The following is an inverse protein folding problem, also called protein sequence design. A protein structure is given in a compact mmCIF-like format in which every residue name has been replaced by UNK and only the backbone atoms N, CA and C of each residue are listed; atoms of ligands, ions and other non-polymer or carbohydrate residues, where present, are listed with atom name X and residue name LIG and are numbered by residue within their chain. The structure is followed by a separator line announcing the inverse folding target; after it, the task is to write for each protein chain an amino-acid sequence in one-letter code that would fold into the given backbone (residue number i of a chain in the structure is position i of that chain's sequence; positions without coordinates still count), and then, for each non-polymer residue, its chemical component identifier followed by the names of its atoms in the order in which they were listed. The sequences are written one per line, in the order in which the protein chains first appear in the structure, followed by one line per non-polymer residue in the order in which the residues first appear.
data_IF_958212555054
#
_entry.id   IF_958212555054
#
_cell.length_a   1.000
_cell.length_b   1.000
_cell.length_c   1.000
_cell.angle_alpha   90.00
_cell.angle_beta   90.00
_cell.angle_gamma   90.00
#
_symmetry.space_group_name_H-M   'P 1'
#
loop_
_entity.id
_entity.type
_entity.pdbx_description
1 polymer ?
#
# COMPACT_ATOMS: atom_id res chain seq x y z
N UNK A 1 24.91 17.61 -8.66
CA UNK A 1 23.89 17.34 -7.31
C UNK A 1 22.69 16.08 -7.48
N UNK A 2 23.12 15.88 -6.27
CA UNK A 2 22.00 14.71 -6.31
C UNK A 2 20.61 15.08 -5.71
N UNK A 3 19.37 14.46 -6.82
CA UNK A 3 18.25 15.04 -6.26
C UNK A 3 18.02 15.71 -4.87
N UNK A 4 17.47 15.63 -4.31
CA UNK A 4 17.40 15.56 -2.50
C UNK A 4 16.35 14.25 -2.64
N UNK A 5 16.73 13.58 -1.55
CA UNK A 5 15.69 12.48 -1.30
C UNK A 5 14.85 12.66 -0.79
N UNK A 6 13.56 11.62 -1.66
CA UNK A 6 12.65 12.26 -1.36
C UNK A 6 11.75 11.76 0.42
N UNK A 7 11.27 12.86 1.30
CA UNK A 7 11.38 12.57 2.80
C UNK A 7 10.47 11.24 3.01
N UNK A 8 10.84 10.78 4.32
CA UNK A 8 9.51 9.70 4.25
C UNK A 8 7.98 10.34 4.96
N UNK A 9 6.81 10.10 4.13
CA UNK A 9 5.79 10.49 4.27
C UNK A 9 4.98 9.22 5.61
N UNK A 10 5.19 10.69 6.55
CA UNK A 10 4.13 9.44 8.08
C UNK A 10 2.96 9.28 7.60
N UNK A 11 2.44 7.87 8.05
CA UNK A 11 1.13 7.67 7.64
C UNK A 11 0.38 7.45 9.40
N UNK A 12 1.44 7.45 10.54
CA UNK A 12 1.03 6.99 11.25
C UNK A 12 2.24 7.08 12.73
N UNK A 13 1.80 7.00 13.92
CA UNK A 13 2.75 7.15 14.85
C UNK A 13 3.77 6.60 14.77
N UNK A 14 3.70 5.07 14.25
CA UNK A 14 5.18 4.15 13.94
C UNK A 14 5.03 3.39 12.54
N UNK A 15 4.44 4.70 11.91
CA UNK A 15 4.09 3.48 10.33
C UNK A 15 4.35 5.24 9.00
N UNK A 16 5.35 4.93 8.06
CA UNK A 16 5.50 5.57 6.93
C UNK A 16 6.03 4.60 5.91
N UNK A 17 5.76 5.89 4.77
CA UNK A 17 5.97 5.45 3.66
C UNK A 17 7.37 6.13 2.86
N UNK A 18 8.37 5.47 1.74
CA UNK A 18 9.24 5.81 1.55
C UNK A 18 8.58 7.33 0.07
N UNK A 19 9.20 8.48 0.50
CA UNK A 19 8.82 10.12 0.12
C UNK A 19 8.08 10.09 -1.48
N UNK A 20 8.21 8.60 -1.99
CA UNK A 20 7.28 9.02 -3.66
C UNK A 20 6.24 7.83 -3.80
N UNK A 21 5.97 7.71 -2.33
CA UNK A 21 4.73 7.25 -1.75
C UNK A 21 3.34 7.94 -1.20
N UNK A 22 2.16 7.62 -1.23
CA UNK A 22 1.25 8.52 -0.70
C UNK A 22 0.70 7.42 0.46
N UNK A 23 0.02 7.51 1.49
CA UNK A 23 -0.42 6.78 2.86
C UNK A 23 -1.66 6.50 2.31
N UNK A 24 -2.17 5.12 2.28
CA UNK A 24 -3.62 4.98 2.08
C UNK A 24 -4.36 3.89 3.18
N UNK A 25 -5.31 4.21 3.70
CA UNK A 25 -6.15 3.19 4.86
C UNK A 25 -6.44 1.90 4.35
N UNK A 26 -6.04 0.97 4.09
CA UNK A 26 -6.98 -0.35 4.06
C UNK A 26 -7.95 -0.71 4.65
N UNK A 27 -8.26 -1.02 5.89
CA UNK A 27 -8.70 -1.00 6.29
C UNK A 27 -9.36 0.26 7.66
N UNK A 28 -10.31 0.65 7.87
CA UNK A 28 -10.61 1.27 8.59
C UNK A 28 -11.60 1.03 9.28
N UNK A 29 -12.21 1.10 10.65
CA UNK A 29 -12.84 0.20 11.50
C UNK A 29 -13.30 1.71 12.68
N UNK A 30 -14.27 2.51 12.25
CA UNK A 30 -15.02 2.84 13.54
C UNK A 30 -14.31 4.66 13.27
N UNK A 31 -13.42 4.96 12.40
CA UNK A 31 -12.89 5.91 11.81
C UNK A 31 -11.28 5.86 12.57
N UNK A 32 -10.63 4.36 12.64
CA UNK A 32 -9.32 4.22 13.07
C UNK A 32 -8.80 3.55 11.74
N UNK A 33 -7.75 3.63 11.22
CA UNK A 33 -6.95 2.97 10.25
C UNK A 33 -6.12 1.71 11.18
N UNK A 34 -6.62 0.59 10.83
CA UNK A 34 -6.52 -0.14 11.67
C UNK A 34 -4.68 -0.98 10.68
N UNK A 35 -5.32 -1.11 9.25
CA UNK A 35 -4.21 -1.35 8.25
C UNK A 35 -3.65 -0.07 7.51
N UNK A 36 -2.81 0.22 7.59
CA UNK A 36 -1.98 1.05 6.45
C UNK A 36 -1.27 0.61 5.70
N UNK A 37 -1.34 0.98 3.89
CA UNK A 37 -0.60 0.76 3.26
C UNK A 37 -0.27 2.24 2.44
N UNK A 38 1.37 1.26 1.67
CA UNK A 38 1.49 2.92 0.94
C UNK A 38 1.14 2.69 -0.41
N UNK A 39 0.67 3.37 -1.16
CA UNK A 39 0.32 3.77 -2.90
C UNK A 39 1.89 3.98 -3.51
N UNK A 40 1.84 3.02 -4.79
CA UNK A 40 3.25 3.49 -5.41
C UNK A 40 3.29 4.59 -6.03
N UNK A 41 2.44 5.71 -5.71
CA UNK A 41 2.37 7.19 -6.66
C UNK A 41 2.24 8.21 -5.38
N UNK A 42 3.37 9.09 -5.58
CA UNK A 42 3.30 10.29 -4.62
C UNK A 42 2.23 10.91 -4.38
N UNK A 43 0.80 10.96 -5.38
CA UNK A 43 -0.48 11.35 -4.72
C UNK A 43 -1.29 10.34 -6.04
N UNK A 44 -1.39 9.25 -5.22
CA UNK A 44 -1.99 8.07 -5.39
C UNK A 44 -3.52 8.62 -4.98
N UNK A 45 -4.53 8.22 -5.57
CA UNK A 45 -5.77 8.06 -4.83
C UNK A 45 -6.00 6.89 -4.51
N UNK A 46 -6.36 6.40 -3.26
CA UNK A 46 -6.67 4.96 -2.42
C UNK A 46 -8.34 4.90 -3.02
N UNK A 47 -8.23 3.90 -3.52
CA UNK A 47 -9.40 2.89 -3.58
C UNK A 47 -10.15 2.62 -2.33
N UNK A 48 -11.23 2.98 -1.90
CA UNK A 48 -11.53 2.78 -0.71
C UNK A 48 -12.40 0.76 -0.47
N UNK A 49 -11.95 0.50 0.26
CA UNK A 49 -12.32 -1.10 0.32
C UNK A 49 -11.69 -2.02 -0.57
N UNK A 50 -10.75 -1.59 -1.14
CA UNK A 50 -9.91 -2.54 -1.77
C UNK A 50 -7.97 -2.06 -1.67
N UNK A 51 -7.24 -3.19 -1.51
CA UNK A 51 -6.10 -2.66 -1.65
C UNK A 51 -5.44 -2.25 -3.08
N UNK A 52 -6.19 -1.74 -3.57
CA UNK A 52 -5.68 -1.07 -5.03
C UNK A 52 -5.73 0.82 -4.36
N UNK A 53 -4.75 1.19 -5.74
CA UNK A 53 -4.25 2.46 -5.74
C UNK A 53 -4.49 2.88 -7.20
N UNK A 54 -4.62 4.19 -7.54
CA UNK A 54 -4.79 4.92 -8.71
C UNK A 54 -4.17 5.96 -8.68
N UNK A 55 -3.00 6.14 -10.09
CA UNK A 55 -2.72 7.49 -10.15
C UNK A 55 -3.71 8.40 -10.24
N UNK A 56 -3.23 9.84 -9.70
CA UNK A 56 -3.80 11.13 -9.90
C UNK A 56 -4.91 11.64 -11.13
N UNK A 57 -4.08 10.88 -12.33
CA UNK A 57 -4.70 11.02 -13.78
C UNK A 57 -5.82 10.31 -14.08
N UNK A 58 -6.12 9.18 -13.17
CA UNK A 58 -7.18 8.35 -13.06
C UNK A 58 -7.66 7.92 -11.78
N UNK A 59 -8.72 8.73 -11.30
CA UNK A 59 -8.61 8.59 -10.02
C UNK A 59 -10.22 8.07 -9.73
N UNK A 60 -10.88 7.56 -10.86
CA UNK A 60 -11.90 6.69 -10.54
C UNK A 60 -11.44 5.21 -10.60
N UNK A 61 -11.85 4.21 -9.35
CA UNK A 61 -10.92 3.19 -8.96
C UNK A 61 -12.49 2.43 -9.64
N UNK A 62 -11.93 1.13 -10.40
CA UNK A 62 -12.81 -0.30 -10.83
C UNK A 62 -12.30 -1.15 -10.32
N UNK A 63 -12.55 -1.45 -9.07
CA UNK A 63 -12.03 -2.54 -8.09
C UNK A 63 -12.46 -4.25 -8.48
N UNK A 64 -13.71 -4.03 -9.62
CA UNK A 64 -14.06 -5.18 -10.00
C UNK A 64 -13.10 -5.84 -11.08
N UNK A 65 -13.01 -4.77 -12.58
CA UNK A 65 -11.61 -5.23 -13.24
C UNK A 65 -10.17 -5.05 -12.88
N UNK A 66 -10.21 -4.12 -11.87
CA UNK A 66 -8.57 -3.40 -11.00
C UNK A 66 -8.33 -2.86 -12.13
N UNK A 67 -9.29 -2.03 -12.89
CA UNK A 67 -8.53 -0.60 -13.43
C UNK A 67 -8.96 1.19 -12.72
N UNK A 68 -8.41 1.98 -13.24
CA UNK A 68 -7.36 2.89 -12.79
C UNK A 68 -8.73 3.92 -14.13
N UNK A 69 -9.62 4.63 -14.05
CA UNK A 69 -10.24 5.28 -15.24
C UNK A 69 -9.78 6.79 -14.92
N UNK A 70 -10.14 7.23 -16.04
CA UNK A 70 -9.95 9.20 -15.86
C UNK A 70 -11.20 9.65 -15.82
N UNK A 71 -12.87 8.66 -16.48
CA UNK A 71 -13.80 9.79 -15.90
C UNK A 71 -14.76 8.23 -15.62
N UNK A 72 -16.02 8.77 -14.85
CA UNK A 72 -17.04 7.08 -14.87
C UNK A 72 -17.47 6.80 -15.97
N UNK A 73 -17.24 5.83 -16.10
CA UNK A 73 -18.18 4.68 -17.55
C UNK A 73 -16.91 4.54 -19.19
N UNK A 74 -15.43 4.81 -18.51
CA UNK A 74 -14.54 4.51 -19.50
C UNK A 74 -14.39 3.24 -19.18
N UNK A 75 -14.10 2.67 -20.64
CA UNK A 75 -13.98 1.13 -21.01
C UNK A 75 -12.77 1.25 -20.95
N UNK A 76 -11.87 1.89 -21.17
CA UNK A 76 -10.60 1.90 -21.08
C UNK A 76 -9.79 2.31 -19.71
N UNK A 77 -8.63 2.24 -19.12
CA UNK A 77 -8.18 2.61 -18.10
C UNK A 77 -6.74 2.02 -18.09
N UNK A 78 -5.83 2.57 -17.16
CA UNK A 78 -4.71 2.51 -16.94
C UNK A 78 -4.79 1.23 -15.46
N UNK A 79 -3.69 -0.07 -15.36
CA UNK A 79 -4.18 -0.83 -14.72
C UNK A 79 -4.03 -0.38 -12.87
N UNK A 80 -4.70 -0.59 -11.96
CA UNK A 80 -4.69 -1.00 -10.88
C UNK A 80 -3.69 -0.77 -10.04
N UNK A 81 -2.71 -0.74 -9.14
CA UNK A 81 -1.08 -0.89 -8.38
C UNK A 81 -1.95 -1.28 -7.16
N UNK A 82 -1.53 -2.61 -6.56
CA UNK A 82 -2.03 -2.51 -5.40
C UNK A 82 -0.79 -1.73 -4.64
N UNK A 83 -1.50 -1.57 -3.12
CA UNK A 83 -0.71 -0.59 -1.88
C UNK A 83 0.38 -1.51 -1.62
N UNK A 84 1.74 -1.28 -0.51
CA UNK A 84 2.63 -1.74 0.02
C UNK A 84 2.64 -2.16 1.16
N UNK A 85 3.19 -2.66 1.77
CA UNK A 85 3.18 -2.62 3.33
C UNK A 85 3.87 -1.51 4.00
N UNK A 86 3.27 -0.33 4.57
CA UNK A 86 4.17 0.59 5.55
C UNK A 86 5.27 0.07 6.18
N UNK A 87 6.48 1.21 6.18
CA UNK A 87 7.34 0.77 7.18
C UNK A 87 7.36 1.50 8.28
N UNK A 88 7.71 0.17 9.54
CA UNK A 88 7.12 0.21 10.64
C UNK A 88 8.02 1.03 11.40
N UNK A 89 8.16 1.48 12.63
CA UNK A 89 8.84 2.74 13.23
C UNK A 89 9.03 1.69 15.23
N UNK A 90 9.79 0.83 14.63
CA UNK A 90 9.65 0.46 16.28
C UNK A 90 10.81 0.93 17.08
N UNK A 91 10.25 1.61 18.17
CA UNK A 91 11.17 2.18 19.08
C UNK A 91 12.14 1.90 19.88
N UNK A 92 12.28 -0.22 19.82
CA UNK A 92 12.87 -0.76 20.68
C UNK A 92 14.15 -1.73 19.69
N UNK A 93 14.00 -0.85 18.33
CA UNK A 93 15.25 -1.96 17.82
C UNK A 93 15.94 -0.89 16.44
N UNK A 94 17.14 -0.58 16.54
CA UNK A 94 18.16 0.46 15.93
C UNK A 94 18.59 -0.35 14.11
N UNK A 95 17.92 -1.50 13.47
CA UNK A 95 18.83 -2.14 12.47
C UNK A 95 17.98 -2.03 11.70
N UNK A 96 17.46 -1.32 10.75
CA UNK A 96 16.54 -0.53 9.35
C UNK A 96 16.51 -2.51 8.44
N UNK A 97 17.98 -2.64 8.17
CA UNK A 97 18.09 -4.03 7.34
C UNK A 97 17.29 -5.62 8.18
N UNK A 98 17.02 -5.71 9.11
CA UNK A 98 16.78 -6.64 9.86
C UNK A 98 15.26 -7.09 9.48
N UNK A 99 14.22 -5.67 8.99
CA UNK A 99 13.11 -5.58 8.82
C UNK A 99 12.64 -5.88 7.21
N UNK A 100 13.73 -5.71 6.63
CA UNK A 100 13.61 -6.50 5.06
C UNK A 100 14.06 -8.11 5.38
N UNK A 101 14.70 -8.26 6.04
CA UNK A 101 14.97 -9.72 5.78
C UNK A 101 13.78 -10.35 6.74
N UNK A 102 13.37 -9.94 7.79
CA UNK A 102 12.07 -10.37 7.90
C UNK A 102 11.02 -10.80 7.45
N UNK A 103 10.56 -9.46 6.96
CA UNK A 103 9.85 -9.89 5.49
C UNK A 103 9.82 -10.98 4.60
N UNK A 104 11.13 -10.98 4.12
CA UNK A 104 11.56 -12.39 3.44
C UNK A 104 12.04 -13.54 3.52
N UNK A 105 12.56 -13.50 5.48
CA UNK A 105 12.42 -14.77 5.72
C UNK A 105 11.33 -15.59 6.17
N UNK A 106 9.65 -14.89 6.60
CA UNK A 106 8.80 -15.17 6.89
C UNK A 106 7.90 -15.76 5.32
N UNK A 107 8.61 -16.90 5.08
CA UNK A 107 7.73 -18.14 3.89
C UNK A 107 6.67 -18.35 4.59
N UNK A 108 5.78 -17.90 4.62
CA UNK A 108 4.63 -18.95 4.98
C UNK A 108 4.46 -20.07 4.57
N UNK A 109 4.73 -21.24 4.91
CA UNK A 109 4.75 -22.12 4.38
C UNK A 109 2.99 -23.06 4.91
N UNK A 110 2.03 -22.09 4.18
CA UNK A 110 0.64 -22.45 3.91
C UNK A 110 0.80 -24.34 3.67
N UNK A 111 0.24 -24.81 4.86
CA UNK A 111 0.00 -26.66 5.24
C UNK A 111 -1.29 -26.61 4.58
N UNK A 112 -1.84 -26.86 2.92
CA UNK A 112 -2.45 -27.07 2.24
C UNK A 112 -3.48 -28.72 3.22
N UNK A 113 -3.35 -28.59 4.15
CA UNK A 113 -4.10 -30.22 4.47
C UNK A 113 -5.37 -29.43 5.45
N UNK A 114 -6.57 -29.86 5.84
CA UNK A 114 -6.75 -30.67 4.57
C UNK A 114 -8.70 -29.78 3.97
N UNK A 115 -8.84 -30.14 3.04
CA UNK A 115 -10.18 -29.79 1.73
C UNK A 115 -10.31 -31.40 1.12
N UNK A 116 -10.78 -32.17 2.32
CA UNK A 116 -10.94 -33.61 1.33
C UNK A 116 -11.13 -34.50 2.21
N UNK A 117 -12.52 -34.67 3.18
CA UNK A 117 -13.51 -35.78 2.91
C UNK A 117 -14.69 -35.26 3.64
#
# INVERSE_FOLDING_TARGET
PPPPTPKPSECGDFSYCPGDQTCCCELEFSGMCLEQGCCPYENGVCCDGSNYCCPADYPICDVYDGLCLKNHGDKIGVKARNRRMVKYKLPWRTNTEAIEEMSQTVKWKRNHVAAMR
#
